data_IF_253787661306
#
_entry.id   IF_253787661306
#
_cell.length_a   1.000
_cell.length_b   1.000
_cell.length_c   1.000
_cell.angle_alpha   90.00
_cell.angle_beta   90.00
_cell.angle_gamma   90.00
#
_symmetry.space_group_name_H-M   'P 1'
#
loop_
_entity.id
_entity.type
_entity.pdbx_description
1 polymer ?
#
# COMPACT_ATOMS: atom_id res chain seq x y z
N UNK A 1 21.50 -6.74 7.78
CA UNK A 1 20.89 -8.03 7.85
C UNK A 1 21.07 -8.98 7.89
N UNK A 2 21.08 -10.02 8.11
CA UNK A 2 21.45 -11.91 8.30
C UNK A 2 20.56 -12.40 7.01
N UNK A 3 21.34 -13.35 6.49
CA UNK A 3 20.05 -13.98 4.76
C UNK A 3 19.30 -15.19 5.60
N UNK A 4 18.20 -15.12 5.60
CA UNK A 4 17.43 -16.15 5.77
C UNK A 4 18.23 -17.82 5.32
N UNK A 5 18.28 -18.45 6.27
CA UNK A 5 18.41 -20.04 6.55
C UNK A 5 18.05 -20.39 4.69
N UNK A 6 16.85 -19.89 4.06
CA UNK A 6 16.29 -20.14 3.25
C UNK A 6 16.71 -19.92 1.84
N UNK A 7 17.40 -19.14 1.82
CA UNK A 7 17.63 -18.08 0.77
C UNK A 7 18.18 -18.66 -0.31
N UNK A 8 19.32 -19.66 -0.09
CA UNK A 8 19.91 -20.39 -0.99
C UNK A 8 19.24 -21.62 -1.94
N UNK A 9 17.77 -21.61 -1.48
CA UNK A 9 17.08 -22.79 -1.51
C UNK A 9 17.29 -22.87 -3.31
N UNK A 10 17.08 -24.00 -4.08
CA UNK A 10 17.37 -24.14 -5.85
C UNK A 10 16.05 -23.22 -5.90
N UNK A 11 16.28 -23.19 -7.42
CA UNK A 11 14.85 -22.59 -8.10
C UNK A 11 13.31 -24.05 -8.05
N UNK A 12 13.41 -25.24 -8.52
CA UNK A 12 12.62 -25.94 -8.22
C UNK A 12 11.81 -26.12 -6.59
N UNK A 13 12.81 -26.04 -5.72
CA UNK A 13 12.31 -26.08 -4.35
C UNK A 13 11.51 -24.63 -4.26
N UNK A 14 11.64 -23.65 -4.41
CA UNK A 14 11.02 -22.42 -4.40
C UNK A 14 9.89 -22.81 -5.33
N UNK A 15 9.63 -23.25 -5.86
CA UNK A 15 8.90 -23.41 -7.44
C UNK A 15 7.63 -24.00 -6.63
N UNK A 16 8.09 -25.48 -5.85
CA UNK A 16 7.14 -26.28 -5.17
C UNK A 16 6.72 -25.44 -4.32
N UNK A 17 7.63 -25.09 -3.20
CA UNK A 17 6.92 -24.14 -2.32
C UNK A 17 5.92 -22.90 -2.56
N UNK A 18 6.26 -22.72 -3.91
CA UNK A 18 4.85 -22.08 -4.56
C UNK A 18 3.46 -22.29 -4.92
N UNK A 19 3.61 -23.96 -5.36
CA UNK A 19 2.33 -24.10 -5.78
C UNK A 19 1.97 -24.54 -4.61
N UNK A 20 2.72 -24.61 -3.05
CA UNK A 20 1.78 -25.11 -2.03
C UNK A 20 1.38 -23.71 -1.40
N UNK A 21 1.75 -22.72 -1.52
CA UNK A 21 1.05 -21.32 -1.02
C UNK A 21 0.14 -21.40 -2.14
N UNK A 22 0.10 -21.45 -3.15
CA UNK A 22 -1.49 -21.28 -4.09
C UNK A 22 -2.13 -22.27 -3.73
N UNK A 23 -2.34 -23.17 -3.52
CA UNK A 23 -3.07 -23.93 -2.86
C UNK A 23 -3.63 -24.12 -1.35
N UNK A 24 -2.86 -22.91 -0.60
CA UNK A 24 -3.03 -22.58 0.62
C UNK A 24 -2.73 -23.88 1.91
N UNK A 25 -1.79 -24.74 1.40
CA UNK A 25 -1.80 -26.08 2.17
C UNK A 25 -0.85 -25.70 3.65
N UNK A 26 -0.88 -26.63 4.55
CA UNK A 26 -0.41 -26.25 5.80
C UNK A 26 0.98 -25.81 5.76
N UNK A 27 1.87 -26.15 4.40
CA UNK A 27 2.92 -25.59 4.58
C UNK A 27 3.23 -24.79 3.77
N UNK A 28 2.06 -24.45 2.63
CA UNK A 28 2.42 -23.18 2.44
C UNK A 28 1.80 -21.71 3.04
N UNK A 29 0.77 -22.18 3.91
CA UNK A 29 0.10 -20.95 5.34
C UNK A 29 1.90 -20.44 6.07
N UNK A 30 2.98 -21.32 5.94
CA UNK A 30 3.87 -20.75 6.85
C UNK A 30 5.05 -20.54 6.25
N UNK A 31 5.02 -20.09 4.54
CA UNK A 31 5.98 -19.92 3.24
C UNK A 31 5.54 -18.44 3.50
N UNK A 32 6.11 -17.40 2.63
CA UNK A 32 6.40 -15.83 2.27
C UNK A 32 7.61 -15.76 1.05
N UNK A 33 6.99 -15.51 0.15
CA UNK A 33 7.95 -14.96 -1.59
C UNK A 33 8.49 -13.57 -0.53
N UNK A 34 10.21 -13.63 -1.51
CA UNK A 34 10.37 -12.27 -0.77
C UNK A 34 11.56 -12.37 -2.02
N UNK A 35 11.75 -10.80 -2.47
CA UNK A 35 12.65 -10.91 -3.45
C UNK A 35 13.81 -11.23 -2.69
N UNK A 36 14.63 -11.61 -3.61
CA UNK A 36 16.69 -12.00 -3.31
C UNK A 36 16.90 -10.34 -3.62
N UNK A 37 17.32 -9.67 -2.94
CA UNK A 37 18.00 -8.54 -3.36
C UNK A 37 19.75 -8.35 -2.38
N UNK A 38 19.42 -7.87 -1.58
CA UNK A 38 20.78 -7.58 -0.60
C UNK A 38 19.95 -7.18 1.27
N UNK A 39 20.45 -8.40 2.03
CA UNK A 39 20.48 -8.27 3.32
C UNK A 39 21.32 -7.08 3.80
N UNK A 40 22.42 -6.12 3.31
CA UNK A 40 22.99 -5.45 3.67
C UNK A 40 22.97 -3.98 3.26
N UNK A 41 21.71 -4.32 2.60
CA UNK A 41 21.75 -2.64 1.84
C UNK A 41 20.99 -1.75 2.95
N UNK A 42 21.42 -0.31 2.22
CA UNK A 42 21.37 0.70 3.66
C UNK A 42 19.99 0.88 3.65
N UNK A 43 19.41 1.34 2.49
CA UNK A 43 17.83 1.46 2.38
C UNK A 43 17.12 0.07 3.56
N UNK A 44 16.52 0.30 3.78
CA UNK A 44 15.88 -1.04 4.62
C UNK A 44 14.90 -1.88 3.76
N UNK A 45 14.10 -1.14 2.70
CA UNK A 45 13.08 -1.91 2.20
C UNK A 45 13.46 -2.67 1.44
N UNK A 46 14.54 -2.48 0.80
CA UNK A 46 15.66 -3.29 -0.38
C UNK A 46 15.88 -4.86 0.66
N UNK A 47 15.36 -5.02 1.77
CA UNK A 47 16.21 -5.96 2.40
C UNK A 47 15.45 -7.00 2.33
N UNK A 48 15.34 -8.09 0.66
CA UNK A 48 14.75 -9.26 0.54
C UNK A 48 13.28 -8.97 1.11
N UNK A 49 12.27 -7.67 0.83
CA UNK A 49 10.78 -7.52 1.12
C UNK A 49 10.47 -8.62 0.82
N UNK A 50 9.04 -8.69 0.81
CA UNK A 50 8.11 -9.75 1.04
C UNK A 50 6.88 -9.24 -0.14
N UNK A 51 6.81 -10.05 -1.17
CA UNK A 51 6.07 -9.85 -2.22
C UNK A 51 4.57 -10.78 -2.22
N UNK A 52 4.71 -11.73 -1.79
CA UNK A 52 3.14 -12.74 -1.84
C UNK A 52 3.44 -13.30 -0.24
N UNK A 53 1.55 -12.88 0.34
CA UNK A 53 1.61 -13.70 1.54
C UNK A 53 0.48 -15.12 1.21
N UNK A 54 0.18 -16.15 1.99
CA UNK A 54 -0.71 -16.58 2.29
C UNK A 54 -1.88 -16.43 3.28
N UNK A 55 -3.19 -15.95 2.82
CA UNK A 55 -4.79 -15.96 3.24
C UNK A 55 -5.69 -16.54 3.11
N UNK A 56 -6.08 -17.41 4.16
CA UNK A 56 -6.74 -18.45 3.57
C UNK A 56 -8.56 -18.62 4.49
N UNK A 57 -8.18 -17.35 5.79
CA UNK A 57 -8.67 -17.69 6.50
C UNK A 57 -10.46 -16.91 6.29
N UNK A 58 -9.92 -15.51 5.10
CA UNK A 58 -11.17 -14.39 5.35
C UNK A 58 -11.05 -14.19 4.12
N UNK A 59 -11.77 -14.52 3.05
CA UNK A 59 -12.79 -14.45 1.46
C UNK A 59 -12.28 -13.28 1.07
N UNK A 60 -11.60 -13.15 0.03
CA UNK A 60 -11.53 -11.91 -0.82
C UNK A 60 -13.19 -10.97 -1.78
N UNK A 61 -12.91 -9.48 -1.06
CA UNK A 61 -14.43 -9.45 -1.27
C UNK A 61 -14.92 -9.50 -2.62
N UNK A 62 -14.23 -9.35 -3.72
CA UNK A 62 -14.58 -10.01 -5.27
C UNK A 62 -14.59 -11.44 -5.47
N UNK A 63 -13.61 -12.11 -4.71
CA UNK A 63 -13.33 -13.24 -5.47
C UNK A 63 -13.22 -14.45 -5.07
N UNK A 64 -14.25 -14.06 -3.61
CA UNK A 64 -14.49 -15.46 -2.66
C UNK A 64 -12.92 -16.02 -2.36
N UNK A 65 -12.86 -17.28 -1.88
CA UNK A 65 -11.94 -17.92 -1.55
C UNK A 65 -10.96 -18.45 -2.92
N UNK A 66 -11.07 -18.29 -3.89
CA UNK A 66 -10.42 -18.66 -4.79
C UNK A 66 -8.87 -18.33 -4.78
N UNK A 67 -8.35 -17.46 -4.35
CA UNK A 67 -6.98 -17.26 -4.25
C UNK A 67 -6.81 -17.04 -2.57
N UNK A 68 -5.21 -18.08 -2.68
CA UNK A 68 -4.56 -18.16 -0.83
C UNK A 68 -3.87 -17.40 -1.08
N UNK A 69 -2.93 -17.10 -2.28
CA UNK A 69 -1.78 -16.34 -2.05
C UNK A 69 -2.01 -14.71 -2.37
N UNK A 70 -1.65 -13.90 -2.05
CA UNK A 70 -2.20 -12.09 -2.30
C UNK A 70 -0.81 -11.53 -2.08
N UNK A 71 -0.69 -10.51 -3.37
CA UNK A 71 0.78 -9.73 -3.54
C UNK A 71 0.91 -8.75 -2.17
N UNK A 72 1.91 -8.63 -1.85
CA UNK A 72 2.20 -6.96 -1.03
C UNK A 72 1.73 -6.03 -2.01
N UNK A 73 1.46 -4.98 -1.75
CA UNK A 73 1.45 -3.35 -1.79
C UNK A 73 2.55 -2.63 -2.73
N UNK A 74 3.55 -3.50 -2.39
CA UNK A 74 5.38 -3.05 -3.28
C UNK A 74 5.61 -3.76 -4.54
N UNK A 75 5.13 -5.42 -4.15
CA UNK A 75 4.82 -5.88 -5.88
C UNK A 75 4.29 -5.50 -6.45
N UNK A 76 2.80 -5.18 -6.34
CA UNK A 76 1.58 -5.25 -7.00
C UNK A 76 2.03 -3.63 -8.20
N UNK A 77 1.93 -2.70 -7.21
CA UNK A 77 1.85 -1.31 -7.44
C UNK A 77 2.85 -1.13 -9.00
N UNK A 78 4.34 -1.62 -8.87
CA UNK A 78 4.67 -1.38 -9.88
C UNK A 78 4.31 -1.68 -11.47
N UNK A 79 3.79 -3.54 -11.41
CA UNK A 79 3.18 -4.17 -11.89
C UNK A 79 1.97 -3.65 -12.69
N UNK A 80 0.90 -2.91 -11.97
CA UNK A 80 0.03 -2.54 -12.56
C UNK A 80 -0.12 -1.25 -12.59
N UNK A 81 1.02 -0.28 -12.25
CA UNK A 81 1.27 1.33 -13.27
C UNK A 81 1.72 0.91 -14.05
N UNK A 82 2.58 0.10 -14.70
CA UNK A 82 3.12 -0.29 -15.91
C UNK A 82 2.28 -0.68 -17.12
N UNK A 83 1.81 -1.53 -16.57
CA UNK A 83 0.38 -2.51 -17.77
C UNK A 83 -0.58 -1.71 -17.69
N UNK A 84 -1.34 -1.11 -17.02
CA UNK A 84 -2.08 0.07 -17.04
C UNK A 84 -2.04 1.36 -17.85
N UNK A 85 -0.53 1.98 -18.23
CA UNK A 85 0.08 2.75 -18.69
C UNK A 85 0.28 4.07 -18.24
N UNK A 86 0.59 4.02 -16.50
CA UNK A 86 0.62 4.75 -15.48
C UNK A 86 1.63 5.49 -16.70
N UNK A 87 1.63 7.20 -16.53
CA UNK A 87 3.35 7.82 -16.56
C UNK A 87 3.92 8.67 -15.45
N UNK A 88 3.09 9.03 -14.52
CA UNK A 88 3.44 9.69 -13.47
C UNK A 88 2.59 8.95 -12.23
N UNK A 89 3.31 8.09 -11.44
CA UNK A 89 3.02 7.81 -9.96
C UNK A 89 2.93 8.90 -9.26
N UNK A 90 1.97 9.14 -8.72
CA UNK A 90 1.70 10.59 -7.82
C UNK A 90 1.08 9.60 -6.49
N UNK A 91 2.72 10.03 -5.74
CA UNK A 91 2.66 9.49 -4.58
C UNK A 91 2.98 9.89 -2.60
N UNK A 92 2.42 9.76 -1.44
CA UNK A 92 2.68 10.88 -0.75
C UNK A 92 4.42 10.46 0.10
N UNK A 93 4.92 11.14 0.10
CA UNK A 93 6.43 11.50 1.05
C UNK A 93 6.82 10.34 1.89
N UNK A 94 5.64 9.16 2.41
CA UNK A 94 5.93 8.05 3.40
C UNK A 94 6.37 7.34 2.58
N UNK A 95 6.40 7.22 1.59
CA UNK A 95 6.40 5.97 0.81
C UNK A 95 7.86 6.19 -0.06
N UNK A 96 8.66 7.29 0.05
CA UNK A 96 10.09 7.66 -0.35
C UNK A 96 10.57 6.37 -0.46
N UNK A 97 10.97 5.92 0.70
CA UNK A 97 11.86 4.43 1.01
C UNK A 97 12.12 3.40 -0.17
N UNK A 98 10.44 3.57 -0.91
CA UNK A 98 10.03 2.41 -1.21
C UNK A 98 10.57 2.92 -2.97
N UNK A 99 10.68 3.30 -3.30
CA UNK A 99 10.70 3.74 -4.66
C UNK A 99 11.99 3.45 -5.30
N UNK A 100 13.01 2.89 -4.55
CA UNK A 100 13.95 2.37 -4.92
C UNK A 100 13.46 0.91 -5.31
N UNK A 101 12.59 0.38 -4.62
CA UNK A 101 12.30 -1.04 -4.53
C UNK A 101 11.12 -1.26 -5.74
N UNK A 102 11.03 0.42 -6.04
CA UNK A 102 9.78 -0.11 -7.20
C UNK A 102 10.60 0.04 -8.06
N UNK A 103 11.34 0.77 -8.34
CA UNK A 103 11.97 0.71 -10.03
C UNK A 103 12.47 -0.56 -9.96
N UNK A 104 13.17 -1.46 -8.66
CA UNK A 104 13.68 -3.03 -8.64
C UNK A 104 12.82 -3.71 -9.66
N UNK A 105 11.41 -3.92 -8.97
CA UNK A 105 10.50 -4.57 -9.83
C UNK A 105 10.39 -4.35 -11.13
N UNK A 106 10.39 -3.11 -11.43
CA UNK A 106 9.93 -2.52 -13.03
C UNK A 106 11.20 -3.36 -13.65
N UNK A 107 12.54 -3.41 -13.21
CA UNK A 107 14.03 -3.24 -14.34
C UNK A 107 13.68 -5.24 -13.90
N UNK A 108 13.55 -5.69 -12.95
CA UNK A 108 14.31 -7.41 -12.87
C UNK A 108 12.88 -7.81 -13.70
N UNK A 109 11.60 -7.43 -13.63
CA UNK A 109 10.65 -7.83 -14.63
C UNK A 109 10.47 -7.33 -16.63
N UNK A 110 11.68 -6.61 -16.61
CA UNK A 110 11.99 -5.63 -17.61
C UNK A 110 10.27 -5.30 -18.64
N UNK A 111 10.04 -4.23 -17.03
CA UNK A 111 8.86 -3.41 -17.74
C UNK A 111 8.93 -2.05 -18.06
N UNK A 112 7.72 -1.48 -18.20
CA UNK A 112 7.60 -0.02 -18.77
C UNK A 112 7.80 0.56 -17.45
N UNK A 113 8.60 1.45 -17.89
CA UNK A 113 9.18 2.60 -16.64
C UNK A 113 7.62 3.33 -16.62
N UNK A 114 7.91 4.19 -14.95
CA UNK A 114 6.86 4.73 -14.32
C UNK A 114 7.45 5.86 -13.59
N UNK A 115 7.58 7.12 -14.09
CA UNK A 115 7.78 8.29 -13.18
C UNK A 115 6.84 8.50 -11.86
N UNK A 116 7.81 8.78 -10.44
CA UNK A 116 7.09 8.95 -9.45
C UNK A 116 7.39 10.35 -9.05
N UNK A 117 6.33 10.99 -8.36
CA UNK A 117 6.47 12.26 -8.04
C UNK A 117 5.99 11.90 -6.51
N UNK A 118 6.44 12.90 -5.83
CA UNK A 118 6.07 12.65 -4.24
C UNK A 118 5.28 14.10 -3.77
N UNK A 119 4.65 13.78 -2.97
CA UNK A 119 3.93 15.20 -2.57
C UNK A 119 3.65 14.92 -0.72
N UNK A 120 3.43 15.61 -0.15
CA UNK A 120 3.84 15.60 1.47
C UNK A 120 1.47 15.73 1.29
N UNK A 121 1.55 14.61 2.59
CA UNK A 121 -0.09 14.72 2.89
C UNK A 121 -0.54 15.54 3.40
N UNK A 122 -2.02 16.01 3.35
CA UNK A 122 -2.82 17.14 3.79
C UNK A 122 -2.84 16.59 5.52
N UNK A 123 -2.56 17.63 5.94
CA UNK A 123 -2.66 17.65 7.87
C UNK A 123 -3.83 18.88 8.21
N UNK A 124 -4.22 18.09 9.09
CA UNK A 124 -5.25 19.26 9.40
C UNK A 124 -5.45 19.39 11.12
N UNK A 125 -4.91 20.50 11.41
CA UNK A 125 -4.95 20.79 13.21
C UNK A 125 -6.58 20.60 13.70
N UNK A 126 -6.52 21.09 14.55
CA UNK A 126 -7.58 20.30 15.31
C UNK A 126 -8.97 19.26 14.85
N UNK A 127 -8.13 18.13 14.31
CA UNK A 127 -9.24 17.06 13.58
C UNK A 127 -8.10 15.85 13.28
N UNK A 128 -8.50 14.61 13.18
CA UNK A 128 -7.66 13.40 13.23
C UNK A 128 -8.24 12.29 11.91
N UNK A 129 -7.33 12.36 10.99
CA UNK A 129 -7.53 11.89 9.84
C UNK A 129 -7.35 9.87 9.86
N UNK A 130 -6.49 9.67 11.04
CA UNK A 130 -6.50 7.93 11.11
C UNK A 130 -8.17 7.45 11.51
N UNK A 131 -7.99 6.68 9.85
CA UNK A 131 -8.92 5.58 10.66
C UNK A 131 -9.57 5.19 11.34
N UNK A 132 -8.09 4.31 12.39
CA UNK A 132 -8.22 3.27 13.54
C UNK A 132 -9.05 4.99 14.32
N UNK A 133 -8.67 6.04 14.70
CA UNK A 133 -9.44 7.54 15.51
C UNK A 133 -10.62 7.44 15.33
N UNK A 134 -10.84 7.83 13.85
CA UNK A 134 -12.30 7.61 13.28
C UNK A 134 -13.49 6.50 13.59
N UNK A 135 -12.82 5.37 13.25
CA UNK A 135 -13.43 4.61 13.44
C UNK A 135 -14.04 3.95 15.01
N UNK A 136 -12.94 4.57 15.83
CA UNK A 136 -12.89 4.46 17.32
C UNK A 136 -14.30 5.18 17.80
N UNK A 137 -14.31 6.64 17.32
CA UNK A 137 -15.65 7.55 17.54
C UNK A 137 -17.11 7.41 17.19
N UNK A 138 -17.26 6.59 15.99
CA UNK A 138 -18.26 5.64 15.31
C UNK A 138 -18.38 4.72 16.63
N UNK A 139 -17.34 3.84 16.66
CA UNK A 139 -18.24 2.80 17.43
C UNK A 139 -19.02 3.00 18.76
N UNK A 140 -18.29 3.92 19.43
CA UNK A 140 -18.23 4.82 20.92
C UNK A 140 -19.76 5.47 20.72
N UNK A 141 -20.24 6.15 19.71
CA UNK A 141 -21.23 6.37 19.19
C UNK A 141 -21.02 8.05 19.63
N UNK A 142 -20.21 8.40 19.56
CA UNK A 142 -20.10 10.19 19.85
C UNK A 142 -20.37 10.81 18.94
N UNK A 143 -20.46 9.85 17.75
CA UNK A 143 -20.99 10.74 16.21
C UNK A 143 -21.50 9.51 16.02
N UNK A 144 -22.35 10.04 14.87
CA UNK A 144 -23.77 9.91 14.43
C UNK A 144 -23.40 8.47 13.17
N UNK A 145 -22.38 8.89 12.51
CA UNK A 145 -21.61 7.74 11.51
C UNK A 145 -20.31 8.32 10.73
N UNK A 146 -19.60 7.47 9.89
CA UNK A 146 -19.09 7.68 8.87
C UNK A 146 -19.35 9.23 8.05
N UNK A 147 -20.90 10.18 7.72
CA UNK A 147 -21.04 10.51 7.30
C UNK A 147 -21.36 12.11 7.77
N UNK A 148 -21.36 11.75 9.22
CA UNK A 148 -21.72 12.79 10.38
C UNK A 148 -20.90 14.07 10.14
N UNK A 149 -21.65 15.56 10.32
CA UNK A 149 -21.05 17.00 10.03
C UNK A 149 -19.86 17.35 10.31
N UNK A 150 -19.35 16.23 11.92
CA UNK A 150 -18.26 17.18 12.17
C UNK A 150 -17.15 16.12 12.22
N UNK A 151 -17.05 15.27 11.13
CA UNK A 151 -15.95 14.32 10.72
C UNK A 151 -15.31 15.09 9.64
N UNK A 152 -14.25 14.50 9.30
CA UNK A 152 -13.18 15.12 8.44
C UNK A 152 -13.34 14.12 6.84
N UNK A 153 -14.45 13.71 6.47
CA UNK A 153 -15.10 12.12 5.39
C UNK A 153 -15.24 13.50 4.80
N UNK A 154 -14.95 13.01 3.40
CA UNK A 154 -15.99 14.10 2.04
C UNK A 154 -17.52 14.34 1.98
N UNK A 155 -18.14 12.90 2.73
CA UNK A 155 -19.59 12.80 3.00
C UNK A 155 -19.62 13.47 3.86
N UNK A 156 -19.17 13.23 5.49
CA UNK A 156 -19.26 14.41 6.21
C UNK A 156 -19.10 15.78 6.12
N UNK A 157 -18.11 16.32 5.36
CA UNK A 157 -17.89 17.86 5.00
C UNK A 157 -19.07 18.42 4.06
N UNK A 158 -19.49 17.52 3.09
CA UNK A 158 -20.60 17.96 2.29
C UNK A 158 -21.95 17.87 3.22
N UNK A 159 -22.22 17.04 3.79
CA UNK A 159 -23.22 17.21 5.06
C UNK A 159 -23.26 18.44 5.72
N UNK A 160 -22.29 18.96 6.17
CA UNK A 160 -21.77 20.09 7.02
C UNK A 160 -22.66 21.28 5.99
N UNK A 161 -22.31 21.22 4.65
CA UNK A 161 -22.79 22.49 3.80
C UNK A 161 -21.21 23.17 2.86
N UNK A 162 -20.57 22.07 2.80
CA UNK A 162 -19.62 22.52 2.20
C UNK A 162 -19.50 22.25 0.81
N UNK A 163 -19.62 22.87 -0.16
CA UNK A 163 -19.68 22.10 -1.58
C UNK A 163 -18.11 21.91 -2.39
N UNK A 164 -18.21 20.81 -3.49
CA UNK A 164 -17.68 20.54 -4.01
C UNK A 164 -16.43 21.18 -4.44
N UNK A 165 -16.73 22.47 -5.23
CA UNK A 165 -16.17 23.41 -5.48
C UNK A 165 -15.44 24.21 -4.68
N UNK A 166 -15.97 24.42 -3.29
CA UNK A 166 -14.75 25.04 -2.24
C UNK A 166 -13.90 23.93 -1.99
N UNK A 167 -14.12 22.63 -1.52
CA UNK A 167 -13.60 21.60 -1.81
C UNK A 167 -12.07 21.54 -3.00
N UNK A 168 -12.30 22.21 -3.91
CA UNK A 168 -11.21 21.98 -4.97
C UNK A 168 -10.53 23.44 -4.84
N UNK A 169 -11.17 24.28 -4.75
CA UNK A 169 -10.61 25.47 -4.59
C UNK A 169 -9.76 25.66 -3.11
N UNK A 170 -9.83 24.59 -2.27
CA UNK A 170 -9.24 24.39 -0.77
C UNK A 170 -7.89 24.13 -1.46
N UNK A 171 -8.02 23.12 -2.22
CA UNK A 171 -7.05 21.98 -2.65
C UNK A 171 -5.82 22.66 -3.46
N UNK A 172 -6.61 23.28 -4.58
CA UNK A 172 -5.99 24.25 -5.38
C UNK A 172 -5.29 25.31 -4.91
N UNK A 173 -6.13 25.55 -3.75
CA UNK A 173 -4.83 27.18 -2.70
C UNK A 173 -3.53 26.79 -2.27
N UNK A 174 -3.88 25.09 -1.22
CA UNK A 174 -2.41 25.00 -0.77
C UNK A 174 -1.73 24.44 -1.67
N UNK A 175 -2.13 24.04 -3.10
CA UNK A 175 -1.03 23.25 -3.99
C UNK A 175 0.02 22.19 -3.03
N UNK A 176 0.68 21.39 -4.06
CA UNK A 176 1.55 20.31 -4.08
C UNK A 176 2.95 20.60 -3.67
N UNK A 177 3.00 20.07 -2.38
CA UNK A 177 4.36 20.55 -1.71
C UNK A 177 4.96 19.20 -1.36
N UNK A 178 6.84 19.23 -1.48
CA UNK A 178 7.02 17.93 -0.27
C UNK A 178 7.53 18.34 0.98
N UNK A 179 7.02 19.90 1.22
CA UNK A 179 7.72 20.25 2.91
C UNK A 179 6.49 19.94 3.81
N UNK A 180 6.41 19.19 4.74
CA UNK A 180 5.24 18.75 5.61
C UNK A 180 4.50 20.39 5.82
N UNK A 181 3.11 20.14 5.50
CA UNK A 181 2.05 21.00 6.06
C UNK A 181 1.51 20.52 7.28
N UNK A 182 0.87 22.05 8.31
CA UNK A 182 -0.11 21.83 9.07
C UNK A 182 -0.83 22.75 9.08
N UNK A 183 -2.18 22.77 8.60
CA UNK A 183 -3.50 23.89 8.19
C UNK A 183 -4.23 23.61 9.52
#
# INVERSE_FOLDING_TARGET
GVESKCRDRSVDENIALWHEMLNGTEVGQKCVVRAKISMTHKNRCMRDPSFYRVITDVPHHKWGFQYKAYPTYDFCCPIIDSIEGVTHALRTIEYADRNEQYHWVIDTLGLRDVTIYEFSRSNFVHTVLSKRKLTWFVDHGYVSGWDDPRFPTVRGVLRHGMTVDALRDFVLTQGASKAGNLM
#
